data_IF_297343275846
#
_entry.id   IF_297343275846
#
_cell.length_a   1.000
_cell.length_b   1.000
_cell.length_c   1.000
_cell.angle_alpha   90.00
_cell.angle_beta   90.00
_cell.angle_gamma   90.00
#
_symmetry.space_group_name_H-M   'P 1'
#
loop_
_entity.id
_entity.type
_entity.pdbx_description
1 polymer ?
#
# COMPACT_ATOMS: atom_id res chain seq x y z
N UNK A 1 3.45 16.63 -12.64
CA UNK A 1 3.22 17.85 -14.23
C UNK A 1 1.51 17.81 -14.14
N UNK A 2 0.57 17.76 -13.00
CA UNK A 2 -0.79 17.82 -13.89
C UNK A 2 -1.46 19.06 -13.37
N UNK A 3 -1.27 19.29 -12.21
CA UNK A 3 -1.55 20.85 -11.75
C UNK A 3 -1.20 21.59 -12.78
N UNK A 4 -0.20 22.03 -13.50
CA UNK A 4 0.04 22.93 -14.24
C UNK A 4 -0.71 22.85 -15.86
N UNK A 5 -1.42 21.78 -15.98
CA UNK A 5 -2.47 22.17 -17.26
C UNK A 5 -3.49 22.65 -17.35
N UNK A 6 -4.30 23.23 -16.46
CA UNK A 6 -5.56 23.98 -16.03
C UNK A 6 -6.50 23.07 -16.03
N UNK A 7 -6.55 22.08 -16.52
CA UNK A 7 -7.63 20.68 -16.56
C UNK A 7 -8.43 20.74 -15.33
N UNK A 8 -7.38 21.30 -14.20
CA UNK A 8 -7.95 20.56 -12.84
C UNK A 8 -8.95 22.37 -12.65
N UNK A 9 -8.73 22.95 -13.51
CA UNK A 9 -9.83 24.62 -13.36
C UNK A 9 -11.50 24.46 -13.78
N UNK A 10 -11.07 23.51 -14.89
CA UNK A 10 -12.21 23.36 -15.93
C UNK A 10 -13.16 21.99 -14.91
N UNK A 11 -12.44 21.22 -14.08
CA UNK A 11 -13.31 20.18 -12.99
C UNK A 11 -14.07 20.82 -12.26
N UNK A 12 -13.40 21.99 -11.95
CA UNK A 12 -13.70 22.72 -10.46
C UNK A 12 -14.97 23.47 -10.65
N UNK A 13 -15.22 23.85 -11.85
CA UNK A 13 -16.33 24.96 -12.18
C UNK A 13 -17.47 23.86 -12.67
N UNK A 14 -17.42 22.33 -12.55
CA UNK A 14 -18.44 21.71 -13.09
C UNK A 14 -18.97 20.98 -11.69
N UNK A 15 -20.16 20.77 -11.68
CA UNK A 15 -20.74 20.20 -9.95
C UNK A 15 -20.60 18.58 -9.63
N UNK A 16 -19.12 18.09 -9.57
CA UNK A 16 -18.55 17.05 -9.28
C UNK A 16 -18.38 17.40 -8.45
N UNK A 17 -18.93 16.25 -7.26
CA UNK A 17 -18.23 16.48 -5.94
C UNK A 17 -16.68 15.74 -6.02
N UNK A 18 -16.01 16.41 -5.25
CA UNK A 18 -14.40 16.75 -5.12
C UNK A 18 -14.09 15.13 -4.84
N UNK A 19 -15.01 14.22 -4.21
CA UNK A 19 -14.96 13.00 -3.71
C UNK A 19 -15.21 12.29 -4.98
N UNK A 20 -15.32 12.24 -6.02
CA UNK A 20 -15.58 11.65 -6.90
C UNK A 20 -14.10 11.59 -7.80
N UNK A 21 -13.29 12.35 -7.85
CA UNK A 21 -12.27 12.77 -8.47
C UNK A 21 -10.79 11.93 -7.54
N UNK A 22 -11.07 11.86 -6.41
CA UNK A 22 -10.22 10.85 -5.00
C UNK A 22 -10.65 9.43 -5.24
N UNK A 23 -11.89 9.09 -5.18
CA UNK A 23 -12.21 7.65 -5.71
C UNK A 23 -11.99 7.49 -7.23
N UNK A 24 -12.24 8.13 -8.10
CA UNK A 24 -11.74 7.51 -9.78
C UNK A 24 -10.34 7.24 -9.52
N UNK A 25 -9.53 8.14 -9.03
CA UNK A 25 -7.67 7.81 -9.05
C UNK A 25 -7.58 6.45 -7.56
N UNK A 26 -8.38 6.56 -6.78
CA UNK A 26 -8.16 4.85 -6.04
C UNK A 26 -8.74 3.62 -6.90
N UNK A 27 -9.78 3.79 -7.64
CA UNK A 27 -10.36 2.92 -8.47
C UNK A 27 -9.15 2.65 -9.48
N UNK A 28 -8.73 3.53 -9.92
CA UNK A 28 -7.54 2.77 -11.07
C UNK A 28 -6.16 2.43 -10.88
N UNK A 29 -6.17 2.95 -9.31
CA UNK A 29 -4.56 2.49 -8.77
C UNK A 29 -5.05 1.10 -8.45
N UNK A 30 -6.38 0.18 -7.84
CA UNK A 30 -6.60 -0.54 -7.25
C UNK A 30 -6.85 -1.48 -8.89
N UNK A 31 -7.47 -1.30 -9.71
CA UNK A 31 -7.54 -1.90 -10.95
C UNK A 31 -5.61 -2.64 -11.50
N UNK A 32 -5.45 -1.05 -11.31
CA UNK A 32 -3.53 -1.32 -12.08
C UNK A 32 -2.77 -2.59 -10.93
N UNK A 33 -3.11 -2.34 -9.52
CA UNK A 33 -2.64 -3.21 -8.84
C UNK A 33 -2.89 -4.61 -9.28
N UNK A 34 -4.39 -5.05 -9.16
CA UNK A 34 -4.70 -6.08 -9.23
C UNK A 34 -4.23 -6.65 -10.83
N UNK A 35 -4.02 -6.01 -12.00
CA UNK A 35 -3.51 -6.54 -12.81
C UNK A 35 -1.51 -6.84 -12.76
N UNK A 36 -1.32 -5.87 -11.88
CA UNK A 36 0.00 -6.35 -11.59
C UNK A 36 0.13 -7.44 -10.74
N UNK A 37 -0.57 -7.78 -9.76
CA UNK A 37 -0.84 -8.83 -9.07
C UNK A 37 -0.58 -10.37 -9.60
N UNK A 38 -1.75 -9.99 -10.64
CA UNK A 38 -2.04 -11.21 -11.70
C UNK A 38 -0.92 -11.75 -12.58
N UNK A 39 -0.41 -10.79 -13.25
CA UNK A 39 1.18 -10.66 -14.04
C UNK A 39 2.04 -11.59 -13.32
N UNK A 40 2.57 -10.99 -12.00
CA UNK A 40 3.08 -11.79 -10.92
C UNK A 40 3.09 -12.93 -10.80
N UNK A 41 1.76 -13.03 -9.88
CA UNK A 41 1.78 -14.62 -10.62
C UNK A 41 1.53 -15.46 -11.49
N UNK A 42 1.48 -15.39 -12.07
CA UNK A 42 1.66 -16.07 -13.61
C UNK A 42 2.96 -16.22 -14.06
N UNK A 43 3.67 -15.23 -13.55
CA UNK A 43 5.33 -15.29 -13.93
C UNK A 43 5.96 -16.44 -12.91
N UNK A 44 5.02 -16.38 -11.29
CA UNK A 44 5.75 -16.92 -10.34
C UNK A 44 5.12 -18.54 -10.99
N UNK A 45 4.28 -18.74 -11.24
CA UNK A 45 3.44 -20.36 -11.47
C UNK A 45 3.98 -20.36 -13.00
N UNK A 46 4.78 -19.58 -13.52
CA UNK A 46 5.91 -20.11 -14.81
C UNK A 46 6.75 -20.42 -14.55
N UNK A 47 7.77 -19.95 -13.64
CA UNK A 47 9.02 -20.26 -12.93
C UNK A 47 8.99 -21.18 -11.66
N UNK A 48 7.45 -22.54 -11.54
CA UNK A 48 7.33 -23.37 -11.10
C UNK A 48 7.23 -23.05 -9.67
N UNK A 49 6.45 -22.10 -8.56
CA UNK A 49 5.95 -22.06 -7.81
C UNK A 49 4.39 -22.67 -7.92
N UNK A 50 4.75 -23.81 -6.46
CA UNK A 50 3.18 -24.52 -6.69
C UNK A 50 2.68 -24.16 -5.21
N UNK A 51 1.96 -23.69 -4.86
CA UNK A 51 0.95 -23.54 -3.76
C UNK A 51 -0.05 -24.35 -3.57
N UNK A 52 0.46 -24.88 -1.94
CA UNK A 52 -0.91 -25.66 -1.11
C UNK A 52 -2.37 -25.01 -0.78
N UNK A 53 -2.35 -23.65 -1.04
CA UNK A 53 -3.22 -22.83 -0.79
C UNK A 53 -4.60 -23.03 -1.58
N UNK A 54 -6.01 -23.09 -0.85
CA UNK A 54 -7.08 -22.88 -1.13
C UNK A 54 -7.50 -21.97 -1.77
N UNK A 55 -8.66 -21.79 -2.53
CA UNK A 55 -9.71 -20.65 -3.34
C UNK A 55 -9.61 -19.21 -2.22
N UNK A 56 -9.99 -19.76 -0.64
CA UNK A 56 -10.27 -19.06 0.09
C UNK A 56 -8.49 -18.05 0.71
N UNK A 57 -7.55 -19.08 0.73
CA UNK A 57 -6.16 -18.17 0.67
C UNK A 57 -5.79 -17.47 -0.22
N UNK A 58 -6.05 -18.04 -1.28
CA UNK A 58 -6.36 -16.74 -2.40
C UNK A 58 -6.53 -15.41 -2.84
N UNK A 59 -7.97 -15.78 -1.87
CA UNK A 59 -8.90 -14.57 -1.55
C UNK A 59 -8.43 -13.67 -0.50
N UNK A 60 -7.90 -14.31 0.19
CA UNK A 60 -6.79 -13.40 1.33
C UNK A 60 -5.83 -12.83 0.91
N UNK A 61 -4.88 -13.49 0.30
CA UNK A 61 -3.98 -13.00 -0.18
C UNK A 61 -4.13 -11.46 -1.19
N UNK A 62 -5.19 -11.68 -1.79
CA UNK A 62 -5.89 -10.68 -2.62
C UNK A 62 -6.05 -9.38 -1.87
N UNK A 63 -7.02 -9.68 -0.75
CA UNK A 63 -7.60 -8.85 0.05
C UNK A 63 -6.73 -8.14 0.61
N UNK A 64 -5.73 -8.61 1.51
CA UNK A 64 -4.77 -7.64 2.45
C UNK A 64 -3.64 -7.13 1.34
N UNK A 65 -3.19 -7.63 0.34
CA UNK A 65 -2.33 -6.78 -0.72
C UNK A 65 -3.29 -5.62 -1.31
N UNK A 66 -4.74 -5.66 -1.47
CA UNK A 66 -5.90 -4.62 -1.89
C UNK A 66 -5.59 -3.74 -0.62
N UNK A 67 -6.14 -4.27 0.48
CA UNK A 67 -5.47 -3.25 1.25
C UNK A 67 -4.59 -2.86 1.92
N UNK A 68 -3.18 -3.33 2.03
CA UNK A 68 -1.87 -2.82 1.92
C UNK A 68 -1.82 -1.20 1.11
N UNK A 69 -2.23 -1.86 -0.19
CA UNK A 69 -2.30 -0.80 -1.70
C UNK A 69 -3.38 0.35 -1.62
N UNK A 70 -4.39 0.34 -0.55
CA UNK A 70 -5.43 0.87 -0.61
C UNK A 70 -4.38 2.59 0.49
N UNK A 71 -4.13 1.14 1.35
CA UNK A 71 -3.76 2.35 2.68
C UNK A 71 -2.47 3.40 2.30
N UNK A 72 -1.28 2.60 1.79
CA UNK A 72 -0.51 3.51 0.82
C UNK A 72 -0.55 5.09 0.04
N UNK A 73 -2.08 4.31 -0.87
CA UNK A 73 -2.37 4.90 -1.59
C UNK A 73 -3.16 6.13 -1.27
N UNK A 74 -3.63 6.04 0.13
CA UNK A 74 -4.41 7.24 1.11
C UNK A 74 -2.98 7.55 1.28
N UNK A 75 -1.82 7.16 2.15
CA UNK A 75 -0.66 7.77 2.72
C UNK A 75 -0.20 8.62 1.54
N UNK A 76 -0.07 8.19 0.25
CA UNK A 76 0.76 9.15 -0.80
C UNK A 76 0.17 10.53 -1.11
N UNK A 77 -1.89 10.09 -1.07
CA UNK A 77 -2.33 11.92 -1.01
C UNK A 77 -1.99 12.22 -0.57
N UNK A 78 -0.87 12.81 0.79
CA UNK A 78 -0.61 14.09 1.99
C UNK A 78 1.11 14.14 1.40
N UNK A 79 1.83 14.11 0.25
CA UNK A 79 2.57 14.78 -0.08
C UNK A 79 2.15 15.23 -1.46
N UNK A 80 1.30 14.45 -2.40
CA UNK A 80 0.74 14.85 -3.50
C UNK A 80 -0.22 16.51 -3.32
N UNK A 81 -0.91 17.08 -1.86
CA UNK A 81 -0.86 18.16 -1.46
C UNK A 81 -0.22 18.76 -1.11
N UNK A 82 0.97 18.42 -0.09
CA UNK A 82 1.76 19.03 0.67
C UNK A 82 2.74 19.72 0.19
N UNK A 83 3.60 18.95 -0.98
CA UNK A 83 4.62 19.24 -1.66
C UNK A 83 4.77 20.74 -2.34
N UNK A 84 5.33 21.28 -2.34
CA UNK A 84 6.01 22.39 -3.20
C UNK A 84 6.82 21.79 -4.27
N UNK A 85 6.98 21.23 -4.34
CA UNK A 85 8.32 20.64 -5.64
C UNK A 85 7.96 19.55 -5.87
N UNK A 86 8.45 18.75 -7.36
CA UNK A 86 7.80 17.47 -8.00
C UNK A 86 9.33 16.55 -6.95
N UNK A 87 10.66 17.42 -6.89
CA UNK A 87 11.60 16.63 -5.83
C UNK A 87 11.11 16.29 -4.55
N UNK A 88 10.62 17.36 -4.04
CA UNK A 88 9.86 17.15 -2.85
C UNK A 88 8.70 15.68 -2.46
N UNK A 89 8.46 16.14 -3.88
CA UNK A 89 7.16 14.69 -4.16
C UNK A 89 7.31 13.56 -4.02
N UNK A 90 8.54 13.31 -4.76
CA UNK A 90 9.50 11.98 -4.94
C UNK A 90 10.15 11.63 -3.46
N UNK A 91 10.43 12.40 -2.69
CA UNK A 91 11.70 12.38 -1.62
C UNK A 91 10.58 11.92 -0.46
N UNK A 92 9.59 11.88 -0.65
CA UNK A 92 8.61 11.59 0.06
C UNK A 92 7.98 9.87 0.27
N UNK A 93 8.59 9.43 -1.39
CA UNK A 93 8.40 8.65 -1.54
C UNK A 93 9.41 7.47 -1.48
N UNK A 94 10.34 7.47 -0.86
CA UNK A 94 11.83 7.13 -0.77
C UNK A 94 11.17 6.47 0.56
N UNK A 95 10.93 6.70 2.08
CA UNK A 95 11.08 5.65 3.07
C UNK A 95 10.08 4.77 2.60
N UNK A 96 8.94 4.63 2.00
CA UNK A 96 7.84 3.77 1.80
C UNK A 96 8.29 2.67 0.93
N UNK A 97 9.15 2.96 -0.31
CA UNK A 97 10.28 2.68 -1.23
C UNK A 97 11.27 1.52 -0.45
N UNK A 98 11.83 2.13 0.91
CA UNK A 98 12.74 1.24 1.40
C UNK A 98 12.26 0.27 2.62
N UNK A 99 11.35 0.80 3.21
CA UNK A 99 10.58 0.06 4.22
C UNK A 99 10.77 -1.81 3.75
N UNK A 100 10.29 -2.29 2.59
CA UNK A 100 10.66 -3.55 2.38
C UNK A 100 11.69 -4.37 2.22
N UNK A 101 12.81 -3.39 2.41
CA UNK A 101 14.32 -3.70 2.19
C UNK A 101 14.68 -4.59 3.57
N UNK A 102 14.30 -3.69 4.46
CA UNK A 102 14.45 -4.06 6.09
C UNK A 102 12.96 -4.95 6.16
N UNK A 103 12.56 -5.64 5.47
CA UNK A 103 11.54 -6.78 6.35
C UNK A 103 12.18 -7.99 5.64
N UNK A 104 10.99 -9.10 6.61
CA UNK A 104 11.32 -10.73 6.18
C UNK A 104 11.08 -10.97 4.95
N UNK A 105 10.30 -9.93 3.91
CA UNK A 105 10.70 -10.59 2.21
C UNK A 105 12.06 -10.87 1.68
N UNK A 106 13.04 -10.12 2.34
CA UNK A 106 14.40 -10.43 1.78
C UNK A 106 15.18 -11.05 2.04
N UNK A 107 15.29 -11.34 3.81
CA UNK A 107 16.36 -12.25 4.62
C UNK A 107 15.89 -12.33 5.95
N UNK A 108 15.72 -13.46 6.58
CA UNK A 108 14.74 -13.78 7.32
C UNK A 108 15.06 -13.01 8.77
N UNK A 109 14.09 -12.43 9.67
CA UNK A 109 14.13 -11.70 10.63
C UNK A 109 15.44 -11.89 11.75
N UNK A 110 15.32 -12.71 12.24
CA UNK A 110 16.45 -13.75 13.05
C UNK A 110 17.79 -13.77 12.33
N UNK A 111 18.40 -13.63 12.02
CA UNK A 111 19.36 -13.52 10.87
C UNK A 111 20.06 -11.91 10.84
N UNK A 112 18.63 -10.78 11.39
CA UNK A 112 19.63 -9.58 11.63
C UNK A 112 19.65 -8.95 12.68
N UNK A 113 21.17 -8.22 12.22
CA UNK A 113 21.29 -7.57 14.03
C UNK A 113 19.84 -6.89 14.59
N UNK A 114 20.66 -7.21 16.10
CA UNK A 114 19.28 -7.07 16.94
C UNK A 114 18.48 -5.75 16.96
N UNK A 115 19.28 -4.63 16.85
CA UNK A 115 18.60 -3.15 16.15
C UNK A 115 17.25 -3.09 15.23
N UNK A 116 18.18 -3.71 13.94
CA UNK A 116 17.63 -4.04 12.37
C UNK A 116 15.95 -4.53 12.69
N UNK A 117 16.66 -6.06 13.43
CA UNK A 117 15.77 -7.04 13.74
C UNK A 117 14.24 -6.31 14.45
N UNK A 118 14.69 -6.10 15.66
CA UNK A 118 13.43 -4.93 16.44
C UNK A 118 13.01 -4.17 14.95
N UNK A 119 13.40 -3.42 14.61
CA UNK A 119 12.37 -2.56 13.48
C UNK A 119 11.98 -3.61 12.37
N UNK A 120 12.97 -4.50 11.58
CA UNK A 120 12.11 -5.60 10.93
C UNK A 120 10.81 -6.11 11.51
N UNK A 121 10.73 -7.04 12.56
CA UNK A 121 9.22 -7.48 13.06
C UNK A 121 8.31 -6.49 13.58
N UNK A 122 8.77 -5.50 13.72
CA UNK A 122 7.14 -4.38 14.02
C UNK A 122 6.45 -3.13 13.14
N UNK A 123 7.00 -3.62 11.98
CA UNK A 123 6.90 -3.17 10.76
C UNK A 123 6.06 -3.48 9.95
N UNK A 124 5.24 -3.06 9.40
CA UNK A 124 3.47 -3.68 8.50
C UNK A 124 3.96 -4.89 7.09
N UNK A 125 5.06 -4.32 6.83
CA UNK A 125 5.62 -5.59 5.16
C UNK A 125 6.20 -6.37 5.74
N UNK A 126 6.52 -6.66 7.08
CA UNK A 126 7.09 -7.89 7.55
C UNK A 126 6.02 -9.01 7.92
N UNK A 127 4.65 -8.48 9.16
CA UNK A 127 3.60 -8.82 8.85
C UNK A 127 2.65 -9.39 7.76
N UNK A 128 2.71 -8.34 6.74
CA UNK A 128 2.19 -8.86 5.46
C UNK A 128 2.76 -10.08 4.85
N UNK A 129 3.76 -10.09 4.57
CA UNK A 129 4.45 -11.20 4.19
C UNK A 129 5.01 -12.57 4.93
N UNK A 130 4.69 -11.92 5.71
CA UNK A 130 4.57 -13.41 6.97
C UNK A 130 2.66 -14.30 6.66
N UNK A 131 1.99 -13.16 6.78
CA UNK A 131 0.93 -13.46 6.40
C UNK A 131 0.81 -14.64 5.11
N UNK A 132 0.91 -13.90 4.14
CA UNK A 132 0.88 -14.20 2.52
C UNK A 132 1.72 -15.73 2.24
N UNK A 133 2.87 -15.42 3.43
CA UNK A 133 4.35 -17.06 3.08
C UNK A 133 2.59 -18.12 3.90
N UNK A 134 2.06 -18.01 5.01
CA UNK A 134 1.56 -19.13 5.89
C UNK A 134 0.47 -19.01 5.33
N UNK A 135 -0.59 -18.68 4.67
CA UNK A 135 -1.19 -18.75 3.43
C UNK A 135 -1.38 -19.36 2.34
N UNK A 136 0.15 -18.91 1.75
CA UNK A 136 0.56 -19.71 0.18
C UNK A 136 1.11 -21.35 0.52
N UNK A 137 1.62 -21.45 1.89
CA UNK A 137 2.60 -22.65 1.84
C UNK A 137 2.03 -23.60 3.14
N UNK A 138 1.69 -22.92 4.22
CA UNK A 138 1.57 -23.07 5.62
C UNK A 138 -0.13 -23.72 6.05
N UNK A 139 -0.96 -23.04 5.21
CA UNK A 139 -2.26 -23.32 5.87
C UNK A 139 -2.86 -22.41 6.88
N UNK A 140 -1.87 -23.24 8.28
CA UNK A 140 -2.39 -21.73 9.53
C UNK A 140 -1.81 -20.42 9.05
N UNK A 141 -2.72 -19.59 9.44
CA UNK A 141 -2.73 -18.18 9.17
C UNK A 141 -2.82 -17.78 10.64
N UNK A 142 -1.22 -17.55 11.26
CA UNK A 142 -1.32 -17.11 12.76
C UNK A 142 -1.95 -15.99 12.92
N UNK A 143 -1.13 -15.05 13.94
CA UNK A 143 -1.22 -13.90 14.42
C UNK A 143 -0.99 -12.84 13.44
N UNK A 144 -0.04 -12.96 12.43
CA UNK A 144 0.33 -11.99 11.36
C UNK A 144 -0.76 -11.16 10.65
N UNK A 145 -1.77 -11.80 10.35
CA UNK A 145 -2.91 -11.57 9.72
C UNK A 145 -3.81 -10.45 10.37
N UNK A 146 -3.44 -10.63 11.63
CA UNK A 146 -4.43 -9.45 12.50
C UNK A 146 -3.89 -8.40 12.71
N UNK A 147 -2.05 -8.90 12.88
CA UNK A 147 -1.33 -7.48 12.78
C UNK A 147 -1.21 -6.84 11.85
N UNK A 148 -1.09 -7.35 10.35
CA UNK A 148 -0.87 -6.60 9.43
C UNK A 148 -2.40 -5.69 8.83
N UNK A 149 -3.31 -6.58 9.09
CA UNK A 149 -4.79 -5.94 9.15
C UNK A 149 -4.71 -4.40 10.16
N UNK A 150 -4.15 -4.73 11.21
CA UNK A 150 -4.17 -3.67 12.24
C UNK A 150 -3.70 -2.32 11.68
N UNK A 151 -2.34 -2.84 11.11
CA UNK A 151 -1.20 -1.87 10.57
C UNK A 151 -1.96 -1.22 8.93
N UNK A 152 -2.74 -1.89 8.16
CA UNK A 152 -3.68 -1.34 6.79
C UNK A 152 -4.25 -0.16 7.19
N UNK A 153 -4.95 -0.99 8.67
CA UNK A 153 -6.25 -0.30 8.84
C UNK A 153 -5.77 1.05 9.84
N UNK A 154 -4.67 1.18 10.77
CA UNK A 154 -3.91 1.89 11.27
C UNK A 154 -3.41 3.34 10.22
N UNK A 155 -2.98 2.86 9.26
CA UNK A 155 -2.14 3.56 8.18
C UNK A 155 -3.26 4.23 7.40
N UNK A 156 -4.21 3.52 7.32
CA UNK A 156 -5.47 4.28 6.56
C UNK A 156 -6.23 5.51 6.95
N UNK A 157 -6.28 5.01 8.81
CA UNK A 157 -7.16 5.79 9.46
C UNK A 157 -6.25 7.33 9.68
N UNK A 158 -4.65 7.13 9.67
CA UNK A 158 -4.28 8.17 9.86
C UNK A 158 -3.87 8.72 8.84
N UNK A 159 -3.34 8.58 7.43
CA UNK A 159 -3.39 9.01 6.69
C UNK A 159 -4.65 9.59 6.19
N UNK A 160 -6.14 9.19 6.11
CA UNK A 160 -6.86 10.19 5.89
C UNK A 160 -7.35 11.24 6.74
N UNK A 161 -6.93 11.06 7.95
CA UNK A 161 -6.79 12.35 8.76
C UNK A 161 -5.62 13.35 8.30
N UNK A 162 -4.88 12.93 8.05
CA UNK A 162 -3.94 14.45 7.49
C UNK A 162 -4.03 14.61 6.35
N UNK A 163 -4.35 13.83 5.48
CA UNK A 163 -4.98 14.44 3.82
C UNK A 163 -5.71 15.42 4.37
N UNK A 164 -7.06 15.05 5.18
CA UNK A 164 -8.17 15.55 5.22
C UNK A 164 -7.78 17.22 5.77
N UNK A 165 -6.82 16.77 6.81
CA UNK A 165 -6.36 18.61 7.51
C UNK A 165 -5.72 19.07 6.49
N UNK A 166 -4.70 18.34 6.11
CA UNK A 166 -3.55 19.26 4.72
C UNK A 166 -4.73 20.11 3.45
N UNK A 167 -5.66 18.92 3.04
CA UNK A 167 -7.13 19.57 1.97
C UNK A 167 -8.14 20.80 2.77
N UNK A 168 -8.22 20.52 4.23
CA UNK A 168 -8.52 21.81 4.31
C UNK A 168 -8.00 22.93 4.60
N UNK A 169 -6.58 22.99 5.24
CA UNK A 169 -5.18 24.00 4.81
C UNK A 169 -5.61 24.82 3.94
N UNK A 170 -5.75 24.05 2.42
CA UNK A 170 -5.35 24.63 1.07
C UNK A 170 -6.30 25.25 0.76
N UNK A 171 -8.10 25.17 1.01
CA UNK A 171 -9.16 26.02 0.60
C UNK A 171 -9.62 27.14 1.78
N UNK A 172 -9.29 26.99 2.63
CA UNK A 172 -8.69 28.63 3.31
C UNK A 172 -7.90 29.25 3.35
#
# INVERSE_FOLDING_TARGET
>A
TDVKSGLMARFITMPIKRSSVLWAHVLTSLVANVLTIVVVILVALLMGFRSSANILDWLAVAGILGMFTLALTWLAIIPGLTAKSMEGATAYSYPLIFLPFISSAFVPTETMPKIVRAFAENQPVTSIVNAIRALLYEGAVGNDIWIALAWCVGIMVIAYFFAGKAFKRQLG
#
